data_IF_976214581760
#
_entry.id   IF_976214581760
#
_cell.length_a   1.000
_cell.length_b   1.000
_cell.length_c   1.000
_cell.angle_alpha   90.00
_cell.angle_beta   90.00
_cell.angle_gamma   90.00
#
_symmetry.space_group_name_H-M   'P 1'
#
loop_
_entity.id
_entity.type
_entity.pdbx_description
1 polymer ?
#
# COMPACT_ATOMS: atom_id res chain seq x y z
N UNK A 1 -4.61 -0.83 9.21
CA UNK A 1 -5.10 0.53 9.47
C UNK A 1 -5.32 1.04 10.68
N UNK A 2 -6.11 -0.02 11.67
CA UNK A 2 -6.35 0.68 12.86
C UNK A 2 -5.49 1.10 13.79
N UNK A 3 -3.76 0.67 13.77
CA UNK A 3 -2.96 0.74 14.48
C UNK A 3 -2.25 1.78 13.50
N UNK A 4 -1.86 2.19 12.63
CA UNK A 4 -1.59 3.92 12.13
C UNK A 4 -2.49 4.81 12.07
N UNK A 5 -4.01 4.75 12.65
CA UNK A 5 -5.17 5.78 12.87
C UNK A 5 -4.48 6.21 14.30
N UNK A 6 -4.36 4.82 15.05
CA UNK A 6 -4.09 5.16 16.78
C UNK A 6 -2.41 5.99 16.83
N UNK A 7 -1.67 5.81 15.84
CA UNK A 7 -0.29 6.42 16.04
C UNK A 7 -0.63 7.86 15.40
N UNK A 8 -2.17 8.64 14.79
CA UNK A 8 -2.02 10.00 13.74
C UNK A 8 -1.51 9.58 12.51
N UNK A 9 -1.17 8.44 11.88
CA UNK A 9 -0.67 7.65 11.04
C UNK A 9 -1.93 7.43 9.96
N UNK A 10 -1.38 7.16 8.87
CA UNK A 10 -2.51 6.30 7.88
C UNK A 10 -1.17 5.38 7.01
N UNK A 11 -1.84 4.03 6.44
CA UNK A 11 -1.39 3.09 5.52
C UNK A 11 -0.48 4.09 4.69
N UNK A 12 1.05 3.48 4.42
CA UNK A 12 1.44 4.35 2.88
C UNK A 12 0.70 3.86 1.98
N UNK A 13 0.39 5.44 1.08
CA UNK A 13 -0.06 5.36 -0.18
C UNK A 13 1.12 6.04 -0.79
N UNK A 14 1.84 6.04 -1.58
CA UNK A 14 2.84 6.59 -2.28
C UNK A 14 2.31 7.42 -2.94
N UNK A 15 2.89 8.68 -3.27
CA UNK A 15 2.35 9.82 -4.53
C UNK A 15 2.72 9.60 -5.47
N UNK A 16 4.19 8.83 -5.55
CA UNK A 16 5.01 8.41 -6.91
C UNK A 16 5.98 7.25 -6.72
N UNK A 17 6.80 7.58 -7.32
CA UNK A 17 7.90 6.43 -7.90
C UNK A 17 9.11 6.19 -7.13
N UNK A 18 9.40 7.42 -6.61
CA UNK A 18 10.46 8.52 -5.96
C UNK A 18 9.56 8.15 -4.46
N UNK A 19 8.92 8.40 -4.16
CA UNK A 19 8.60 7.77 -2.86
C UNK A 19 8.49 6.24 -2.26
N UNK A 20 7.96 5.73 -3.22
CA UNK A 20 8.04 4.53 -3.44
C UNK A 20 9.60 3.38 -3.57
N UNK A 21 10.06 3.96 -4.22
CA UNK A 21 11.63 3.86 -3.97
C UNK A 21 12.54 4.26 -2.48
N UNK A 22 12.57 4.95 -2.26
CA UNK A 22 12.46 5.51 -0.87
C UNK A 22 11.90 4.66 0.47
N UNK A 23 11.06 4.39 0.62
CA UNK A 23 10.28 3.49 1.07
C UNK A 23 11.12 2.10 0.59
N UNK A 24 11.62 1.26 -0.16
CA UNK A 24 11.99 0.46 -0.24
C UNK A 24 13.50 0.03 0.10
N UNK A 25 14.24 1.20 -0.01
CA UNK A 25 15.36 1.03 0.66
C UNK A 25 15.23 0.72 2.18
N UNK A 26 14.13 1.60 2.91
CA UNK A 26 14.35 2.05 4.40
C UNK A 26 14.01 0.19 4.70
N UNK A 27 12.74 -0.45 4.39
CA UNK A 27 11.87 -1.61 4.76
C UNK A 27 13.62 -3.16 4.93
N UNK A 28 14.59 -2.85 3.96
CA UNK A 28 15.34 -3.81 4.05
C UNK A 28 14.80 -5.18 3.74
N UNK A 29 14.00 -5.72 3.27
CA UNK A 29 13.24 -6.98 3.41
C UNK A 29 12.91 -7.36 2.07
N UNK A 30 13.49 -7.96 0.91
CA UNK A 30 13.33 -8.06 -0.08
C UNK A 30 12.20 -9.12 -0.35
N UNK A 31 11.94 -9.95 0.89
CA UNK A 31 10.89 -11.40 0.56
C UNK A 31 9.67 -11.00 1.75
N UNK A 32 9.77 -9.65 2.08
CA UNK A 32 8.52 -9.31 3.12
C UNK A 32 7.37 -8.61 2.15
N UNK A 33 5.95 -9.23 2.80
CA UNK A 33 5.30 -8.15 2.28
C UNK A 33 4.10 -7.33 3.35
N UNK A 34 4.18 -6.32 2.96
CA UNK A 34 3.53 -5.09 3.71
C UNK A 34 2.48 -4.61 3.28
N UNK A 35 0.76 -4.36 4.32
CA UNK A 35 -0.30 -3.73 4.13
C UNK A 35 -0.14 -2.22 3.80
N UNK A 36 -0.28 -2.09 2.38
CA UNK A 36 -0.51 -0.66 2.04
C UNK A 36 -1.52 0.00 2.00
N UNK A 37 -1.84 1.43 1.88
CA UNK A 37 -3.27 2.19 1.41
C UNK A 37 -4.46 1.44 0.47
N UNK A 38 -3.90 0.51 -0.11
CA UNK A 38 -4.26 0.16 -1.69
C UNK A 38 -5.48 -0.90 -0.94
N UNK A 39 -6.98 -0.32 -1.93
CA UNK A 39 -8.12 -1.67 -1.61
C UNK A 39 -8.82 -1.83 -2.95
N UNK A 40 -9.20 -2.92 -2.98
CA UNK A 40 -10.27 -3.08 -4.46
C UNK A 40 -11.27 -2.91 -3.35
N UNK A 41 -12.75 -1.99 -3.87
CA UNK A 41 -13.65 -1.95 -3.14
C UNK A 41 -14.83 -2.90 -3.61
N UNK A 42 -15.86 -2.99 -2.72
CA UNK A 42 -17.14 -3.91 -3.08
C UNK A 42 -17.66 -4.06 -4.36
N UNK A 43 -17.73 -2.86 -4.71
CA UNK A 43 -18.12 -2.33 -6.11
C UNK A 43 -16.88 -2.87 -7.24
N UNK A 44 -15.99 -3.43 -7.03
CA UNK A 44 -15.13 -3.72 -8.12
C UNK A 44 -14.85 -2.47 -9.38
N UNK A 45 -14.89 -1.39 -8.81
CA UNK A 45 -14.60 -0.55 -9.88
C UNK A 45 -13.42 0.15 -10.17
N UNK A 46 -12.08 -0.68 -9.79
CA UNK A 46 -10.95 -0.66 -9.96
C UNK A 46 -10.03 -0.33 -8.29
N UNK A 47 -8.75 -0.62 -8.08
CA UNK A 47 -8.06 -0.13 -6.84
C UNK A 47 -7.86 1.00 -6.40
N UNK A 48 -8.28 1.47 -5.70
CA UNK A 48 -8.37 2.72 -4.70
C UNK A 48 -7.86 3.01 -3.71
N UNK A 49 -7.04 3.86 -3.19
CA UNK A 49 -6.26 4.59 -2.39
C UNK A 49 -7.09 5.60 -0.84
N UNK A 50 -6.48 5.34 -0.05
CA UNK A 50 -7.42 5.56 0.89
C UNK A 50 -7.99 6.77 1.17
N UNK A 51 -7.26 7.99 0.30
CA UNK A 51 -7.47 9.17 -0.44
C UNK A 51 -9.04 9.12 -1.29
N UNK A 52 -9.45 8.16 -1.66
CA UNK A 52 -10.79 7.67 -2.95
C UNK A 52 -10.12 8.02 -4.21
N UNK A 53 -8.92 8.16 -4.29
CA UNK A 53 -8.46 8.38 -5.85
C UNK A 53 -8.16 6.77 -6.38
N UNK A 54 -7.71 7.00 -7.34
CA UNK A 54 -7.96 5.44 -7.91
C UNK A 54 -6.50 5.26 -8.13
N UNK A 55 -5.61 4.00 -8.67
CA UNK A 55 -4.77 3.83 -9.18
C UNK A 55 -4.10 3.80 -10.11
N UNK A 56 -3.47 4.80 -10.52
CA UNK A 56 -2.48 4.68 -11.75
C UNK A 56 -2.06 3.63 -12.42
N UNK A 57 -2.04 2.81 -12.84
CA UNK A 57 -1.38 1.84 -13.12
C UNK A 57 -0.24 2.02 -14.03
N UNK A 58 0.06 2.95 -14.61
CA UNK A 58 1.26 3.67 -15.64
C UNK A 58 2.38 4.07 -14.31
N UNK A 59 2.32 4.59 -13.25
CA UNK A 59 2.95 4.65 -12.21
C UNK A 59 3.25 4.00 -11.18
N UNK A 60 2.81 2.73 -11.04
CA UNK A 60 3.17 1.77 -10.52
C UNK A 60 3.82 0.26 -11.30
N UNK A 61 4.81 -0.59 -10.56
CA UNK A 61 5.19 -1.73 -11.23
C UNK A 61 3.86 -2.81 -10.76
N UNK A 62 3.01 -3.40 -10.77
CA UNK A 62 2.24 -4.18 -10.46
C UNK A 62 2.80 -5.59 -10.88
N UNK A 63 2.30 -6.67 -9.77
CA UNK A 63 2.23 -8.09 -9.76
C UNK A 63 0.62 -8.67 -10.34
N UNK A 64 0.68 -9.74 -10.52
CA UNK A 64 -0.51 -9.90 -11.16
C UNK A 64 -1.72 -10.35 -9.87
N UNK A 65 -3.04 -9.82 -10.46
CA UNK A 65 -3.63 -9.27 -9.58
C UNK A 65 -4.49 -10.42 -9.55
N UNK A 66 -5.31 -10.76 -8.15
CA UNK A 66 -6.22 -11.94 -8.05
C UNK A 66 -7.20 -11.01 -7.21
N UNK A 67 -8.47 -11.09 -8.14
CA UNK A 67 -9.42 -10.49 -7.87
C UNK A 67 -10.12 -11.14 -6.54
N UNK A 68 -9.83 -12.13 -6.04
CA UNK A 68 -10.79 -12.47 -5.03
C UNK A 68 -9.67 -12.28 -3.49
N UNK A 69 -8.32 -11.44 -3.48
CA UNK A 69 -7.64 -10.48 -2.89
C UNK A 69 -7.52 -9.25 -3.03
N UNK A 70 -8.39 -8.75 -2.14
CA UNK A 70 -9.26 -7.30 -2.25
C UNK A 70 -8.47 -6.34 -1.36
N UNK A 71 -6.90 -6.72 -0.82
CA UNK A 71 -6.21 -5.73 0.43
C UNK A 71 -5.10 -5.69 -1.04
N UNK A 72 -4.48 -3.85 -0.99
CA UNK A 72 -3.14 -4.22 -1.84
C UNK A 72 -1.71 -4.07 -0.58
N UNK A 73 -0.86 -4.78 -0.73
CA UNK A 73 0.48 -5.05 -0.76
C UNK A 73 1.57 -4.32 -1.09
N UNK A 74 2.74 -4.40 -0.42
CA UNK A 74 4.07 -3.99 -1.31
C UNK A 74 4.56 -4.98 -0.75
N UNK A 75 5.57 -5.67 -2.11
CA UNK A 75 6.01 -6.53 -2.03
C UNK A 75 7.77 -6.25 -3.17
N UNK A 76 8.66 -6.47 -2.20
CA UNK A 76 10.05 -5.61 -2.95
C UNK A 76 9.43 -4.19 -3.67
N UNK A 77 9.66 -4.44 -4.97
CA UNK A 77 9.55 -2.92 -5.85
C UNK A 77 8.35 -3.48 -6.54
N UNK A 78 7.16 -3.66 -5.88
CA UNK A 78 5.54 -4.09 -6.69
C UNK A 78 4.69 -3.73 -5.63
N UNK A 79 3.82 -3.27 -6.29
CA UNK A 79 2.47 -3.15 -5.92
C UNK A 79 1.71 -4.73 -6.30
N UNK A 80 0.68 -5.35 -5.11
CA UNK A 80 0.12 -6.59 -5.32
C UNK A 80 -0.97 -6.49 -4.34
N UNK A 81 -1.67 -7.75 -4.68
CA UNK A 81 -3.20 -8.00 -3.71
C UNK A 81 -2.80 -9.39 -2.45
N UNK A 82 -3.23 -9.34 -1.61
CA UNK A 82 -3.52 -10.53 -0.75
C UNK A 82 -4.58 -10.34 0.00
N UNK A 83 -5.32 -11.45 0.73
CA UNK A 83 -6.47 -11.51 1.42
C UNK A 83 -6.01 -10.75 2.57
N UNK A 84 -7.14 -9.91 2.75
CA UNK A 84 -7.02 -8.84 4.20
C UNK A 84 -7.06 -9.62 5.20
N UNK A 85 -7.69 -10.95 5.44
CA UNK A 85 -7.09 -11.90 6.69
C UNK A 85 -5.82 -11.83 6.71
N UNK A 86 -4.80 -12.15 5.91
CA UNK A 86 -3.50 -12.23 5.79
C UNK A 86 -2.70 -11.32 6.93
N UNK A 87 -1.99 -12.28 7.81
CA UNK A 87 -0.75 -12.08 8.81
C UNK A 87 0.03 -11.45 8.71
N UNK A 88 -0.03 -10.41 7.93
CA UNK A 88 1.15 -9.48 6.80
C UNK A 88 1.77 -8.25 7.82
N UNK A 89 2.85 -7.59 8.09
CA UNK A 89 3.45 -6.62 9.09
C UNK A 89 2.61 -5.17 7.97
N UNK A 90 2.53 -4.25 8.70
CA UNK A 90 2.37 -2.83 7.49
C UNK A 90 2.97 -1.63 7.74
N UNK A 91 2.97 -0.94 7.10
CA UNK A 91 3.51 0.35 6.70
C UNK A 91 3.00 1.55 6.85
N UNK A 92 3.18 1.86 8.31
CA UNK A 92 2.36 3.35 8.08
C UNK A 92 3.09 4.83 7.91
N UNK A 93 2.21 5.63 7.20
CA UNK A 93 3.35 7.19 6.74
C UNK A 93 2.19 8.09 7.50
N UNK A 94 3.17 9.18 7.34
CA UNK A 94 2.45 10.42 8.44
C UNK A 94 3.50 11.54 7.64
N UNK A 95 2.58 12.63 7.64
CA UNK A 95 3.29 14.24 7.43
C UNK A 95 4.13 14.34 8.23
N UNK A 96 5.30 15.04 7.75
CA UNK A 96 6.56 15.59 8.87
C UNK A 96 5.83 16.72 8.98
N UNK A 97 5.60 17.10 10.05
CA UNK A 97 5.57 18.47 10.89
C UNK A 97 6.49 18.70 11.20
N UNK A 98 6.98 19.51 10.01
CA UNK A 98 7.97 20.76 10.17
C UNK A 98 7.10 21.89 10.66
N UNK A 99 7.80 21.69 11.93
CA UNK A 99 7.63 22.95 13.03
C UNK A 99 6.50 22.59 14.04
#
# INVERSE_FOLDING_TARGET
KRDCVNRGAELLMPADWDELGFVKEMVEKPTSYFWIGLSLPSSRKGWTWLNGSRLDQSRFQLSSWDESRTCGVLRGDRIGSDSCSSALEWICQKEATGL
#
